data_IF_152432085021
#
_entry.id   IF_152432085021
#
_cell.length_a   1.000
_cell.length_b   1.000
_cell.length_c   1.000
_cell.angle_alpha   90.00
_cell.angle_beta   90.00
_cell.angle_gamma   90.00
#
_symmetry.space_group_name_H-M   'P 1'
#
loop_
_entity.id
_entity.type
_entity.pdbx_description
1 polymer ?
#
# COMPACT_ATOMS: atom_id res chain seq x y z
N UNK A 1 11.21 19.22 3.01
CA UNK A 1 11.18 17.47 2.61
C UNK A 1 10.68 17.17 1.73
N UNK A 2 11.29 16.07 1.00
CA UNK A 2 11.18 15.79 -0.15
C UNK A 2 10.38 14.19 -0.52
N UNK A 3 9.50 14.39 -0.88
CA UNK A 3 8.22 13.43 -1.40
C UNK A 3 8.45 12.11 -2.20
N UNK A 4 8.22 10.78 -2.33
CA UNK A 4 7.78 10.14 -3.70
C UNK A 4 7.01 9.46 -3.31
N UNK A 5 5.99 9.20 -4.58
CA UNK A 5 5.01 8.03 -4.76
C UNK A 5 5.37 7.19 -5.20
N UNK A 6 5.15 5.69 -4.96
CA UNK A 6 5.95 4.83 -5.58
C UNK A 6 5.00 3.77 -6.20
N UNK A 7 4.95 3.22 -7.06
CA UNK A 7 4.23 2.30 -7.33
C UNK A 7 4.38 1.59 -8.52
N UNK A 8 3.98 0.32 -9.17
CA UNK A 8 4.64 -0.66 -10.09
C UNK A 8 3.66 -2.12 -10.90
N UNK A 9 3.51 -1.39 -11.71
CA UNK A 9 3.01 -3.23 -12.60
C UNK A 9 3.59 -4.09 -13.12
N UNK A 10 3.76 -4.92 -13.19
CA UNK A 10 4.78 -6.12 -13.69
C UNK A 10 4.07 -7.25 -13.94
N UNK A 11 4.05 -8.40 -14.44
CA UNK A 11 3.81 -9.80 -14.74
C UNK A 11 2.36 -9.56 -15.06
N UNK A 12 1.94 -9.16 -16.04
CA UNK A 12 -0.02 -8.85 -16.37
C UNK A 12 -0.38 -7.72 -15.71
N UNK A 13 0.06 -7.14 -14.37
CA UNK A 13 -0.33 -5.64 -14.24
C UNK A 13 -0.17 -4.71 -14.56
N UNK A 14 0.53 -4.58 -15.00
CA UNK A 14 0.68 -3.15 -16.62
C UNK A 14 -0.52 -2.23 -16.82
N UNK A 15 -1.52 -3.00 -17.13
CA UNK A 15 -3.36 -2.68 -17.36
C UNK A 15 -3.54 -1.76 -16.21
N UNK A 16 -3.41 -2.78 -15.17
CA UNK A 16 -4.00 -1.78 -13.75
C UNK A 16 -3.46 -0.67 -13.45
N UNK A 17 -1.58 -0.57 -13.63
CA UNK A 17 -1.17 0.45 -13.75
C UNK A 17 -1.50 1.96 -14.45
N UNK A 18 -1.70 1.61 -15.79
CA UNK A 18 -2.11 1.94 -16.71
C UNK A 18 -3.70 3.04 -16.04
N UNK A 19 -4.46 1.99 -15.61
CA UNK A 19 -5.72 2.43 -15.46
C UNK A 19 -5.56 3.42 -13.60
N UNK A 20 -4.99 3.19 -13.15
CA UNK A 20 -4.23 3.83 -11.93
C UNK A 20 -3.60 5.31 -12.21
N UNK A 21 -2.43 5.43 -12.83
CA UNK A 21 -1.59 6.46 -13.29
C UNK A 21 -2.67 7.94 -13.27
N UNK A 22 -3.49 8.26 -14.06
CA UNK A 22 -3.92 9.45 -14.10
C UNK A 22 -4.68 10.10 -12.73
N UNK A 23 -5.24 8.59 -12.01
CA UNK A 23 -5.12 9.68 -10.32
C UNK A 23 -3.84 9.59 -9.39
N UNK A 24 -3.31 8.99 -9.57
CA UNK A 24 -1.81 9.15 -8.95
C UNK A 24 -1.24 10.03 -9.34
N UNK A 25 -0.81 10.19 -10.79
CA UNK A 25 -0.09 11.95 -11.12
C UNK A 25 -0.60 13.02 -10.52
N UNK A 26 -2.15 12.91 -10.53
CA UNK A 26 -3.18 14.60 -10.41
C UNK A 26 -2.72 14.38 -8.59
N UNK A 27 -2.63 13.21 -7.76
CA UNK A 27 -2.31 13.27 -6.54
C UNK A 27 -0.85 14.03 -5.93
N UNK A 28 0.26 13.31 -6.58
CA UNK A 28 1.23 13.38 -6.67
C UNK A 28 1.44 15.28 -7.44
N UNK A 29 1.29 15.13 -8.01
CA UNK A 29 1.54 16.96 -8.95
C UNK A 29 0.73 17.96 -7.65
N UNK A 30 -0.50 17.54 -7.34
CA UNK A 30 -1.47 18.57 -6.01
C UNK A 30 -0.53 18.85 -4.90
N UNK A 31 0.22 17.33 -4.38
CA UNK A 31 0.70 17.42 -2.95
C UNK A 31 2.21 17.54 -3.09
N UNK A 32 2.97 17.94 -4.24
CA UNK A 32 4.28 17.89 -4.88
C UNK A 32 5.10 16.73 -4.25
N UNK A 33 4.86 15.46 -5.11
CA UNK A 33 5.28 13.71 -4.80
C UNK A 33 5.69 14.12 -5.96
N UNK A 34 7.17 13.07 -5.96
CA UNK A 34 7.87 12.96 -7.38
C UNK A 34 7.56 11.63 -7.70
N UNK A 35 6.23 11.00 -8.82
CA UNK A 35 5.60 10.11 -9.29
C UNK A 35 6.85 8.63 -9.82
N UNK A 36 6.69 8.05 -8.89
CA UNK A 36 8.02 6.77 -9.22
C UNK A 36 6.94 5.13 -9.91
N UNK A 37 7.16 5.27 -11.14
CA UNK A 37 6.51 3.90 -11.70
C UNK A 37 7.61 3.28 -12.03
N UNK A 38 8.66 3.09 -12.36
CA UNK A 38 9.33 2.13 -13.06
C UNK A 38 9.88 1.06 -12.04
N UNK A 39 9.35 -0.37 -12.90
CA UNK A 39 9.64 -1.62 -12.05
C UNK A 39 11.29 -1.54 -11.88
N UNK A 40 11.67 -2.61 -10.48
CA UNK A 40 12.81 -2.94 -10.44
C UNK A 40 13.35 -4.12 -11.55
N UNK A 41 14.71 -3.54 -11.77
CA UNK A 41 15.45 -4.12 -13.26
C UNK A 41 15.12 -5.95 -13.44
N UNK A 42 15.12 -6.28 -12.07
CA UNK A 42 15.02 -7.78 -12.30
C UNK A 42 14.43 -8.16 -11.05
N UNK A 43 13.44 -9.00 -11.16
CA UNK A 43 12.21 -9.98 -10.25
C UNK A 43 13.05 -11.15 -9.82
N UNK A 44 13.86 -11.32 -8.82
CA UNK A 44 14.47 -12.19 -7.99
C UNK A 44 13.77 -12.98 -6.87
N UNK A 45 12.55 -12.35 -6.63
CA UNK A 45 11.87 -12.92 -5.68
C UNK A 45 10.20 -12.74 -6.44
N UNK A 46 9.13 -13.46 -5.51
CA UNK A 46 7.65 -13.03 -6.16
C UNK A 46 7.69 -11.22 -6.23
N UNK A 47 6.76 -10.91 -7.30
CA UNK A 47 6.86 -9.30 -7.60
C UNK A 47 6.57 -8.59 -6.73
N UNK A 48 5.49 -8.80 -5.30
CA UNK A 48 5.18 -8.12 -4.32
C UNK A 48 6.55 -7.89 -3.76
N UNK A 49 7.31 -8.94 -3.34
CA UNK A 49 8.56 -8.62 -2.46
C UNK A 49 9.41 -7.15 -2.73
N UNK A 50 9.03 -7.34 -4.24
CA UNK A 50 10.04 -5.77 -4.83
C UNK A 50 9.34 -4.17 -4.86
N UNK A 51 8.27 -4.74 -3.41
CA UNK A 51 7.95 -3.34 -3.45
C UNK A 51 8.94 -2.82 -2.67
N UNK A 52 9.67 -3.13 -1.39
CA UNK A 52 10.20 -3.68 -0.23
C UNK A 52 11.87 -3.11 -1.32
N UNK A 53 12.22 -3.33 -2.20
CA UNK A 53 13.91 -2.75 -2.82
C UNK A 53 13.48 -1.54 -3.65
N UNK A 54 12.17 -1.65 -3.84
CA UNK A 54 11.81 0.23 -4.60
C UNK A 54 11.39 1.23 -3.75
N UNK A 55 11.13 0.68 -2.75
CA UNK A 55 11.32 1.68 -1.16
C UNK A 55 12.07 2.19 -0.28
N UNK A 56 12.96 1.05 -0.29
CA UNK A 56 14.87 1.44 0.02
C UNK A 56 15.64 2.29 -0.97
N UNK A 57 15.20 1.73 -2.31
CA UNK A 57 16.06 3.13 -3.16
C UNK A 57 15.02 4.45 -2.84
N UNK A 58 13.96 4.48 -2.85
CA UNK A 58 13.05 5.55 -2.89
C UNK A 58 13.71 6.60 -1.47
N UNK A 59 13.51 5.97 -0.59
CA UNK A 59 13.83 6.56 0.68
C UNK A 59 15.43 6.56 0.94
N UNK A 60 16.40 6.21 -0.20
CA UNK A 60 17.94 6.82 -0.18
C UNK A 60 18.20 8.38 -0.66
N UNK A 61 17.10 8.76 -1.94
CA UNK A 61 16.66 10.06 -2.31
C UNK A 61 15.73 10.71 -1.51
N UNK A 62 14.82 10.30 -0.91
CA UNK A 62 13.26 10.61 -0.56
C UNK A 62 13.51 10.78 1.06
N UNK A 63 13.07 12.03 1.55
CA UNK A 63 12.65 12.07 3.30
C UNK A 63 11.46 11.18 3.33
N UNK A 64 10.58 10.62 2.43
CA UNK A 64 9.41 9.95 3.34
C UNK A 64 8.61 9.31 1.55
N UNK A 65 8.54 8.34 1.63
CA UNK A 65 8.06 7.81 0.41
C UNK A 65 6.34 7.19 0.93
N UNK A 66 5.48 7.34 -0.47
CA UNK A 66 3.96 6.70 -0.33
C UNK A 66 4.35 5.51 -1.18
N UNK A 67 3.80 4.36 -0.96
CA UNK A 67 3.74 3.30 -1.61
C UNK A 67 2.08 3.20 -1.86
N UNK A 68 1.69 2.67 -2.89
CA UNK A 68 0.42 2.48 -3.35
C UNK A 68 0.52 1.21 -4.71
N UNK A 69 -0.74 0.36 -4.46
CA UNK A 69 -0.29 -0.81 -4.99
C UNK A 69 -1.11 -0.45 -6.17
N UNK A 70 -0.25 -1.41 -7.57
CA UNK A 70 -1.15 -0.77 -8.91
C UNK A 70 -2.53 -1.00 -8.95
N UNK A 71 -3.22 -1.83 -8.09
CA UNK A 71 -4.84 -2.18 -8.36
C UNK A 71 -5.24 -1.09 -7.47
N UNK A 72 -4.73 0.20 -7.11
CA UNK A 72 -5.36 0.82 -6.09
C UNK A 72 -5.56 2.58 -7.01
N UNK A 73 -6.77 2.84 -6.79
CA UNK A 73 -7.29 3.87 -7.23
C UNK A 73 -7.64 5.52 -6.22
N UNK A 74 -6.75 6.32 -7.14
CA UNK A 74 -7.28 7.68 -5.83
C UNK A 74 -8.86 8.19 -6.22
N UNK A 75 -9.66 7.75 -5.24
CA UNK A 75 -10.94 8.72 -5.00
C UNK A 75 -11.27 9.97 -5.03
N UNK A 76 -10.33 10.31 -3.78
CA UNK A 76 -10.55 11.98 -3.17
C UNK A 76 -8.95 12.30 -3.14
N UNK A 77 -8.53 13.36 -4.05
CA UNK A 77 -7.49 13.53 -4.39
C UNK A 77 -7.07 14.97 -3.30
N UNK A 78 -7.90 14.99 -2.99
CA UNK A 78 -8.24 17.30 -1.86
C UNK A 78 -7.53 17.18 -0.91
N UNK A 79 -6.98 16.12 -0.01
CA UNK A 79 -6.16 15.93 0.72
C UNK A 79 -5.15 15.36 0.60
N UNK A 80 -4.05 15.62 1.82
CA UNK A 80 -2.60 14.53 1.73
C UNK A 80 -2.98 13.79 2.66
N UNK A 81 -2.66 12.45 2.51
CA UNK A 81 -2.49 11.28 3.59
C UNK A 81 -0.96 11.98 4.61
N UNK A 82 0.43 12.37 4.06
CA UNK A 82 0.98 12.96 5.09
C UNK A 82 0.25 13.86 5.83
N UNK A 83 -0.81 14.66 5.66
CA UNK A 83 -0.94 15.98 6.86
C UNK A 83 -1.58 15.40 7.74
N UNK A 84 -1.96 13.88 8.12
CA UNK A 84 -2.81 13.39 9.21
C UNK A 84 -1.69 12.62 9.75
N UNK A 85 0.20 12.28 9.56
CA UNK A 85 0.52 11.64 10.21
C UNK A 85 1.42 12.38 11.15
N UNK A 86 1.80 11.91 12.31
CA UNK A 86 2.27 12.28 13.56
C UNK A 86 4.02 12.27 13.45
N UNK A 87 4.17 13.87 13.26
CA UNK A 87 6.10 13.25 13.35
C UNK A 87 6.96 12.71 13.77
N UNK A 88 6.56 11.81 14.58
CA UNK A 88 7.27 10.84 15.52
C UNK A 88 6.67 9.47 14.84
N UNK A 89 5.96 9.06 14.12
CA UNK A 89 5.85 7.84 13.09
C UNK A 89 6.88 7.90 12.43
N UNK A 90 7.00 6.26 11.95
CA UNK A 90 7.89 6.21 11.19
C UNK A 90 7.25 5.37 9.59
N UNK A 91 6.13 5.29 9.75
CA UNK A 91 5.22 4.50 8.85
C UNK A 91 3.93 5.51 9.55
N UNK A 92 2.88 4.62 8.27
CA UNK A 92 1.60 4.85 8.48
C UNK A 92 0.94 3.74 7.27
N UNK A 93 -0.08 2.63 7.84
CA UNK A 93 -1.13 2.02 7.27
C UNK A 93 -2.84 1.86 7.67
N UNK A 94 -2.90 0.69 7.31
CA UNK A 94 -4.72 0.85 7.86
C UNK A 94 -4.75 -1.01 8.15
N UNK A 95 -5.09 -1.19 9.17
CA UNK A 95 -5.96 -2.56 9.96
C UNK A 95 -7.28 -2.54 8.92
N UNK A 96 -7.54 -3.61 8.30
CA UNK A 96 -8.89 -3.99 8.21
C UNK A 96 -8.87 -5.24 9.06
N UNK A 97 -10.62 -5.34 9.36
CA UNK A 97 -11.37 -6.46 10.11
C UNK A 97 -11.94 -7.39 9.34
N UNK A 98 -11.35 -8.35 9.00
CA UNK A 98 -11.49 -9.04 8.25
C UNK A 98 -12.20 -10.42 8.83
N UNK A 99 -12.86 -11.77 7.97
CA UNK A 99 -12.80 -13.02 8.76
C UNK A 99 -11.75 -13.52 9.11
N UNK A 100 -10.56 -13.63 8.85
CA UNK A 100 -9.37 -13.91 9.03
C UNK A 100 -8.32 -12.98 10.35
N UNK A 101 -9.24 -11.58 10.59
CA UNK A 101 -9.11 -11.28 11.98
C UNK A 101 -8.44 -9.62 11.32
N UNK A 102 -7.83 -9.17 12.58
CA UNK A 102 -7.40 -8.03 12.24
C UNK A 102 -5.78 -7.93 11.11
N UNK A 103 -5.93 -7.54 10.29
CA UNK A 103 -5.04 -7.99 9.09
C UNK A 103 -4.67 -6.09 8.59
N UNK A 104 -3.22 -6.02 9.37
CA UNK A 104 -2.52 -4.84 8.94
C UNK A 104 -2.15 -4.72 7.40
N UNK A 105 -2.34 -4.37 6.65
CA UNK A 105 -1.79 -4.11 5.20
C UNK A 105 -1.08 -3.31 4.60
N UNK A 106 0.16 -3.46 3.42
CA UNK A 106 0.78 -2.43 2.82
C UNK A 106 0.34 -2.16 1.59
N UNK A 107 -0.81 -2.30 0.56
CA UNK A 107 -1.56 -1.52 -0.08
C UNK A 107 -1.20 -0.08 -0.27
N UNK A 108 -1.71 0.32 0.96
CA UNK A 108 -1.39 1.95 0.76
C UNK A 108 -0.03 2.21 2.08
N UNK A 109 0.97 2.56 2.05
CA UNK A 109 1.94 2.01 2.76
C UNK A 109 2.60 3.21 2.54
N UNK A 110 2.58 4.31 3.97
CA UNK A 110 3.75 5.62 4.23
C UNK A 110 4.79 5.49 4.45
N UNK A 111 5.97 5.68 4.73
CA UNK A 111 7.14 5.50 5.52
C UNK A 111 8.06 7.13 5.54
N UNK A 112 8.39 6.95 5.99
CA UNK A 112 9.66 7.84 6.62
C UNK A 112 11.13 7.19 6.84
N UNK A 113 12.24 7.62 6.59
CA UNK A 113 13.29 7.19 6.55
C UNK A 113 14.16 6.14 7.68
N UNK A 114 13.24 6.27 9.25
CA UNK A 114 13.19 5.10 10.02
C UNK A 114 13.07 3.89 9.62
N UNK A 115 12.07 3.94 8.65
CA UNK A 115 11.62 2.66 8.10
C UNK A 115 12.85 1.89 7.46
N UNK A 116 13.96 2.40 6.58
CA UNK A 116 15.04 1.90 5.85
C UNK A 116 15.11 0.15 7.17
N UNK A 117 16.16 0.52 7.80
CA UNK A 117 16.67 -1.12 8.37
C UNK A 117 15.16 -2.23 8.97
N UNK A 118 13.85 -1.25 8.92
CA UNK A 118 12.87 -2.21 9.03
C UNK A 118 12.59 -3.14 7.57
N UNK A 119 12.45 -1.96 6.33
CA UNK A 119 12.26 -3.01 5.11
C UNK A 119 13.38 -4.19 5.02
N UNK A 120 14.71 -3.33 4.97
CA UNK A 120 16.23 -4.54 5.45
C UNK A 120 15.42 -5.87 6.18
N UNK A 121 14.79 -5.81 7.81
CA UNK A 121 14.41 -6.96 8.44
C UNK A 121 13.34 -7.96 7.34
N UNK A 122 12.29 -6.95 7.14
CA UNK A 122 11.17 -7.46 6.14
C UNK A 122 12.28 -8.41 5.12
N UNK A 123 12.80 -7.89 4.35
CA UNK A 123 13.73 -8.57 2.96
C UNK A 123 14.19 -9.92 3.51
N UNK A 124 14.88 -9.87 4.51
CA UNK A 124 16.00 -11.11 5.12
C UNK A 124 14.60 -12.31 5.35
N UNK A 125 13.58 -11.56 5.64
CA UNK A 125 12.62 -13.09 6.79
C UNK A 125 11.76 -13.94 5.26
N UNK A 126 12.53 -14.80 5.12
CA UNK A 126 12.56 -15.97 3.27
C UNK A 126 11.43 -16.87 4.25
N UNK A 127 11.34 -17.22 4.95
CA UNK A 127 9.95 -17.77 5.75
C UNK A 127 8.73 -17.23 5.02
N UNK A 128 8.45 -15.70 4.73
CA UNK A 128 7.43 -15.37 3.88
C UNK A 128 7.51 -15.36 2.54
N UNK A 129 8.68 -15.79 1.83
CA UNK A 129 8.66 -15.68 0.20
C UNK A 129 7.47 -16.17 -0.34
N UNK A 130 6.72 -17.41 0.15
CA UNK A 130 5.76 -18.08 -0.65
C UNK A 130 4.03 -18.31 0.50
N UNK A 131 4.57 -17.19 1.89
CA UNK A 131 3.08 -17.02 2.68
C UNK A 131 2.30 -16.37 1.44
N UNK A 132 1.08 -16.63 2.77
CA UNK A 132 0.04 -16.07 1.92
C UNK A 132 -0.24 -14.49 1.38
N UNK A 133 0.34 -13.47 2.28
CA UNK A 133 0.27 -12.07 2.32
C UNK A 133 1.95 -11.49 2.35
N UNK A 134 2.79 -12.90 1.84
CA UNK A 134 4.42 -12.66 0.92
C UNK A 134 5.01 -11.53 2.25
N UNK A 135 5.47 -10.26 1.57
CA UNK A 135 6.32 -9.07 2.46
C UNK A 135 5.08 -8.81 3.46
N UNK A 136 3.79 -8.21 3.10
CA UNK A 136 2.99 -8.18 3.89
C UNK A 136 2.95 -8.61 5.12
N UNK A 137 2.89 -10.16 5.20
CA UNK A 137 3.30 -10.95 6.31
C UNK A 137 4.17 -10.86 6.91
N UNK A 138 5.17 -10.38 6.44
CA UNK A 138 6.59 -10.28 6.86
C UNK A 138 6.66 -8.99 8.38
N UNK A 139 6.18 -7.99 7.29
CA UNK A 139 5.57 -6.79 8.11
C UNK A 139 4.87 -7.15 9.54
N UNK A 140 3.48 -7.87 9.01
CA UNK A 140 2.79 -8.23 10.57
C UNK A 140 3.55 -8.37 11.69
N UNK A 141 4.31 -9.82 11.20
CA UNK A 141 5.46 -10.05 12.24
C UNK A 141 5.87 -9.35 13.40
N UNK A 142 6.84 -8.06 12.41
CA UNK A 142 7.46 -7.08 13.08
C UNK A 142 6.84 -6.48 13.79
N UNK A 143 5.56 -6.04 13.35
CA UNK A 143 4.64 -5.36 13.85
C UNK A 143 4.01 -5.87 15.24
N UNK A 144 3.92 -7.52 15.81
CA UNK A 144 3.98 -7.90 16.49
C UNK A 144 2.81 -9.06 16.45
N UNK A 145 1.78 -8.59 15.61
CA UNK A 145 0.98 -9.66 14.77
C UNK A 145 1.46 -11.20 14.62
N UNK A 146 0.49 -11.65 14.74
CA UNK A 146 0.54 -13.50 14.21
C UNK A 146 0.07 -14.30 12.88
N UNK A 147 0.90 -13.49 12.21
CA UNK A 147 0.27 -13.67 10.86
C UNK A 147 0.05 -15.47 10.34
N UNK A 148 0.95 -16.38 11.16
CA UNK A 148 0.48 -17.93 10.97
C UNK A 148 -0.72 -18.21 11.44
N UNK A 149 -1.49 -17.65 12.45
CA UNK A 149 -2.78 -18.03 13.37
C UNK A 149 -3.54 -17.44 12.81
N UNK A 150 -4.94 -18.17 12.79
CA UNK A 150 -6.13 -17.73 12.33
C UNK A 150 -6.85 -17.84 13.46
N UNK A 151 -7.39 -16.76 13.95
CA UNK A 151 -8.05 -15.13 13.57
C UNK A 151 -5.99 -14.64 14.04
N UNK A 152 -5.88 -13.43 12.65
CA UNK A 152 -4.77 -13.02 13.18
C UNK A 152 -5.12 -11.77 14.04
N UNK A 153 -4.05 -11.54 15.12
CA UNK A 153 -4.62 -11.01 16.32
C UNK A 153 -2.91 -10.31 16.76
N UNK A 154 -2.89 -9.10 16.92
CA UNK A 154 -1.90 -8.45 17.44
C UNK A 154 -1.28 -9.36 19.16
N UNK A 155 -0.41 -10.16 19.20
CA UNK A 155 0.52 -10.64 20.43
C UNK A 155 0.67 -9.92 21.50
N UNK A 156 1.99 -8.89 21.01
CA UNK A 156 2.70 -7.63 21.39
C UNK A 156 2.89 -6.52 20.84
N UNK A 157 2.46 -5.25 21.62
CA UNK A 157 2.86 -4.40 20.73
C UNK A 157 4.63 -3.81 20.77
N UNK A 158 5.26 -4.15 19.28
CA UNK A 158 6.70 -3.89 19.11
C UNK A 158 6.94 -2.13 18.93
N UNK A 159 8.40 -1.97 18.96
CA UNK A 159 8.54 -1.02 18.52
C UNK A 159 7.71 -0.29 17.17
N UNK A 160 8.06 -1.00 16.67
CA UNK A 160 7.43 -0.94 15.05
C UNK A 160 5.99 -0.30 15.24
N UNK A 161 4.98 -1.27 15.66
CA UNK A 161 3.88 -1.01 16.24
C UNK A 161 3.74 0.18 16.57
N UNK A 162 4.23 0.85 18.13
CA UNK A 162 4.32 2.15 18.60
C UNK A 162 4.21 3.33 17.56
N UNK A 163 5.37 3.15 16.92
CA UNK A 163 6.15 4.44 15.84
C UNK A 163 5.05 4.33 14.19
N UNK A 164 3.95 3.56 14.34
CA UNK A 164 2.82 3.28 13.42
C UNK A 164 1.17 3.87 13.80
N UNK A 165 1.60 4.68 12.93
CA UNK A 165 0.28 5.60 13.11
C UNK A 165 -0.75 4.75 11.68
N UNK A 166 -2.13 4.27 12.94
CA UNK A 166 -2.98 3.81 11.85
C UNK A 166 -3.88 4.08 11.47
N UNK A 167 -3.88 4.62 10.00
CA UNK A 167 -5.18 4.93 8.78
C UNK A 167 -6.29 4.42 9.31
N UNK A 168 -7.20 5.76 8.98
CA UNK A 168 -8.78 5.17 9.05
C UNK A 168 -8.75 4.44 7.25
N UNK A 169 -10.37 3.46 7.33
CA UNK A 169 -10.48 2.87 6.11
C UNK A 169 -10.28 3.94 4.97
N UNK A 170 -10.77 4.95 5.02
CA UNK A 170 -10.85 5.80 3.74
C UNK A 170 -9.68 5.85 2.96
N UNK A 171 -8.99 5.62 3.57
CA UNK A 171 -7.34 6.01 3.03
C UNK A 171 -6.86 4.35 2.08
N UNK A 172 -7.79 3.43 2.75
CA UNK A 172 -7.44 2.04 2.09
C UNK A 172 -9.02 1.38 2.05
N UNK A 173 -9.82 1.94 1.46
CA UNK A 173 -11.58 1.45 1.18
C UNK A 173 -10.99 0.31 0.29
N UNK A 174 -11.22 -1.06 1.07
CA UNK A 174 -12.33 -2.03 -0.06
C UNK A 174 -12.99 -2.30 -0.92
N UNK A 175 -12.75 -1.91 -2.59
CA UNK A 175 -13.77 -1.97 -4.11
C UNK A 175 -13.90 -3.74 -3.80
N UNK A 176 -15.24 -3.88 -4.25
CA UNK A 176 -15.23 -5.35 -4.85
C UNK A 176 -16.72 -4.95 -5.75
N UNK A 177 -16.88 -5.76 -6.82
CA UNK A 177 -17.66 -5.75 -8.27
C UNK A 177 -18.96 -5.65 -7.30
N UNK A 178 -19.89 -4.61 -7.98
CA UNK A 178 -21.88 -4.70 -7.56
C UNK A 178 -21.78 -4.70 -6.08
N UNK A 179 -20.54 -3.88 -5.49
CA UNK A 179 -20.85 -3.14 -3.65
C UNK A 179 -20.99 -2.01 -4.28
N UNK A 180 -21.66 -0.80 -3.54
CA UNK A 180 -21.42 0.49 -3.79
C UNK A 180 -19.86 0.80 -2.66
N UNK A 181 -19.30 1.80 -2.93
CA UNK A 181 -18.06 2.46 -2.29
C UNK A 181 -18.91 3.28 -1.48
N UNK A 182 -17.89 2.92 -0.44
CA UNK A 182 -18.23 4.30 1.29
C UNK A 182 -17.92 5.88 0.51
N UNK A 183 -18.77 6.26 1.15
CA UNK A 183 -18.49 7.79 0.46
C UNK A 183 -17.64 8.59 0.64
N UNK A 184 -17.08 8.13 1.68
CA UNK A 184 -16.08 8.74 2.35
C UNK A 184 -14.63 8.38 1.82
N UNK A 185 -14.46 7.24 0.81
CA UNK A 185 -13.47 6.54 0.59
C UNK A 185 -12.81 7.65 -0.66
N UNK A 186 -11.16 7.74 -0.09
CA UNK A 186 -10.07 8.68 -0.61
C UNK A 186 -9.42 7.72 -1.39
N UNK A 187 -8.82 6.80 -1.04
CA UNK A 187 -8.23 5.78 -1.64
C UNK A 187 -9.10 4.55 -2.28
N UNK A 188 -9.04 3.67 -3.11
CA UNK A 188 -10.07 2.52 -3.46
C UNK A 188 -9.00 1.39 -3.98
N UNK A 189 -8.49 0.24 -2.79
CA UNK A 189 -8.16 -1.13 -3.34
C UNK A 189 -8.73 -1.73 -4.31
N UNK A 190 -9.03 -2.24 -5.44
CA UNK A 190 -10.06 -2.55 -6.20
C UNK A 190 -9.84 -4.05 -6.17
N UNK A 191 -10.83 -4.48 -5.49
CA UNK A 191 -10.77 -6.57 -5.65
C UNK A 191 -9.85 -6.71 -5.00
N UNK A 192 -8.96 -7.03 -4.08
CA UNK A 192 -7.77 -7.43 -3.54
C UNK A 192 -7.75 -8.62 -3.90
N UNK A 193 -6.83 -9.85 -4.44
CA UNK A 193 -7.28 -11.52 -4.33
C UNK A 193 -8.02 -11.84 -5.69
N UNK A 194 -8.47 -11.10 -5.92
CA UNK A 194 -9.11 -11.44 -7.25
C UNK A 194 -8.47 -11.84 -8.62
N UNK A 195 -9.38 -12.08 -9.37
CA UNK A 195 -8.17 -12.32 -11.06
C UNK A 195 -8.01 -11.18 -11.55
N UNK A 196 -6.85 -10.58 -12.05
CA UNK A 196 -6.00 -9.25 -12.87
C UNK A 196 -8.01 -8.37 -13.36
N UNK A 197 -8.20 -9.53 -14.52
CA UNK A 197 -9.27 -9.17 -15.46
C UNK A 197 -10.29 -8.37 -14.88
N UNK A 198 -10.48 -9.01 -13.46
CA UNK A 198 -11.92 -8.67 -12.41
C UNK A 198 -11.52 -7.28 -11.87
N UNK A 199 -10.16 -6.91 -11.19
CA UNK A 199 -9.82 -5.81 -10.67
C UNK A 199 -9.50 -4.70 -12.12
N UNK A 200 -9.47 -5.21 -13.10
CA UNK A 200 -9.15 -4.21 -14.32
C UNK A 200 -10.54 -3.65 -14.52
N UNK A 201 -11.86 -4.75 -14.62
CA UNK A 201 -13.13 -4.35 -14.84
C UNK A 201 -13.72 -3.00 -13.50
N UNK A 202 -13.42 -3.69 -12.53
CA UNK A 202 -13.38 -2.75 -11.54
C UNK A 202 -12.93 -1.31 -11.29
N UNK A 203 -12.10 -1.09 -11.66
CA UNK A 203 -11.29 0.22 -11.90
C UNK A 203 -11.79 0.76 -13.41
N UNK A 204 -11.69 0.07 -14.42
CA UNK A 204 -12.86 1.05 -14.89
C UNK A 204 -14.08 1.62 -15.02
N UNK A 205 -14.99 0.42 -13.88
CA UNK A 205 -16.52 0.99 -13.65
C UNK A 205 -16.39 2.36 -13.02
N UNK A 206 -15.24 2.20 -12.08
CA UNK A 206 -15.07 3.57 -11.11
C UNK A 206 -14.60 4.62 -11.86
N UNK A 207 -13.82 4.82 -12.93
CA UNK A 207 -12.79 5.50 -13.49
C UNK A 207 -13.97 6.57 -13.86
N UNK A 208 -14.86 6.71 -14.46
CA UNK A 208 -16.20 7.85 -14.75
C UNK A 208 -16.76 8.28 -13.04
N UNK A 209 -16.84 7.42 -12.13
CA UNK A 209 -17.36 8.00 -11.24
C UNK A 209 -16.56 9.28 -10.66
N UNK A 210 -15.44 8.60 -10.70
CA UNK A 210 -14.35 9.28 -9.97
C UNK A 210 -13.13 10.52 -10.48
N UNK A 211 -13.80 10.96 -11.96
CA UNK A 211 -13.91 12.36 -12.35
C UNK A 211 -14.94 13.10 -12.53
N UNK A 212 -16.12 12.70 -11.83
CA UNK A 212 -16.92 13.45 -12.05
C UNK A 212 -17.69 14.03 -10.63
N UNK A 213 -17.02 14.15 -9.61
CA UNK A 213 -16.55 14.56 -7.59
C UNK A 213 -15.72 15.37 -8.38
#
# INVERSE_FOLDING_TARGET
VTRALVTFGVTGMEELLELAQPGLREYADRHGYTLLTEPPLALTRPPSWHKITVLLEALDEYDEALWVDCDVMIADSTLDLADEIPAESWQAITAHHTPEGEVPSAGVWYLRQPMQPVLEAIWRLDGYLHFKWWEQGALQELLGYTPHELPVHLERETELYRRTHWLGLEWHTLGFPGRPLDPGARVVHCAPGNPISVRAQLMRDLTPALKGA
#
